data_IF_520447277052
#
_entry.id   IF_520447277052
#
_cell.length_a   1.000
_cell.length_b   1.000
_cell.length_c   1.000
_cell.angle_alpha   90.00
_cell.angle_beta   90.00
_cell.angle_gamma   90.00
#
_symmetry.space_group_name_H-M   'P 1'
#
loop_
_entity.id
_entity.type
_entity.pdbx_description
1 polymer ?
#
# COMPACT_ATOMS: atom_id res chain seq x y z
N UNK A 1 7.93 -5.38 6.16
CA UNK A 1 8.96 -4.73 5.23
C UNK A 1 8.65 -4.58 3.43
N UNK A 2 8.76 -6.25 3.53
CA UNK A 2 8.24 -5.99 1.91
C UNK A 2 7.23 -4.88 0.94
N UNK A 3 6.19 -4.65 1.60
CA UNK A 3 5.09 -3.80 1.63
C UNK A 3 5.15 -2.56 1.12
N UNK A 4 6.02 -2.17 2.30
CA UNK A 4 6.42 -1.04 2.83
C UNK A 4 7.51 -0.56 1.70
N UNK A 5 8.32 -1.15 1.03
CA UNK A 5 9.24 -1.11 0.13
C UNK A 5 8.59 -0.91 -1.30
N UNK A 6 7.47 -1.75 -1.69
CA UNK A 6 7.14 -2.05 -2.93
C UNK A 6 6.29 -0.60 -3.02
N UNK A 7 5.70 -0.18 -1.74
CA UNK A 7 4.65 0.75 -1.66
C UNK A 7 5.35 2.37 -2.04
N UNK A 8 6.54 2.55 -1.01
CA UNK A 8 7.34 3.81 -0.61
C UNK A 8 8.51 3.56 -1.13
N UNK A 9 8.95 2.92 -1.47
CA UNK A 9 10.68 2.51 -1.28
C UNK A 9 10.84 3.44 -2.77
N UNK A 10 12.24 3.37 -2.97
CA UNK A 10 12.50 3.64 -4.77
C UNK A 10 12.07 2.93 -5.44
N UNK A 11 11.25 3.64 -6.30
CA UNK A 11 10.66 3.07 -8.03
C UNK A 11 9.56 2.54 -7.40
N UNK A 12 8.73 2.46 -6.54
CA UNK A 12 8.14 2.07 -5.43
C UNK A 12 6.44 3.07 -6.46
N UNK A 13 5.21 2.18 -5.81
CA UNK A 13 3.57 2.78 -6.41
C UNK A 13 3.65 4.13 -6.22
N UNK A 14 3.99 4.92 -5.11
CA UNK A 14 3.99 6.24 -4.78
C UNK A 14 4.70 7.03 -6.08
N UNK A 15 5.63 6.45 -6.12
CA UNK A 15 6.29 7.60 -8.06
C UNK A 15 5.58 7.35 -8.75
N UNK A 16 4.88 6.46 -9.15
CA UNK A 16 4.23 6.13 -10.43
C UNK A 16 2.54 6.24 -10.67
N UNK A 17 2.22 6.01 -9.58
CA UNK A 17 0.24 5.97 -9.54
C UNK A 17 0.01 7.00 -9.66
N UNK A 18 -0.95 7.51 -10.18
CA UNK A 18 -1.63 8.71 -10.44
C UNK A 18 -2.91 8.73 -9.23
N UNK A 19 -2.73 10.07 -9.15
CA UNK A 19 -4.17 10.76 -8.36
C UNK A 19 -5.39 9.48 -9.05
N UNK A 20 -6.18 9.16 -8.05
CA UNK A 20 -7.30 8.27 -8.12
C UNK A 20 -7.01 6.61 -8.18
N UNK A 21 -5.80 6.10 -8.38
CA UNK A 21 -5.62 5.40 -7.69
C UNK A 21 -5.68 4.64 -7.21
N UNK A 22 -6.08 2.90 -7.26
CA UNK A 22 -6.31 2.34 -5.82
C UNK A 22 -5.22 1.04 -5.71
N UNK A 23 -4.64 1.11 -4.29
CA UNK A 23 -3.54 -0.12 -3.85
C UNK A 23 -4.22 -1.33 -3.31
N UNK A 24 -4.74 -2.64 -3.45
CA UNK A 24 -4.83 -3.34 -3.00
C UNK A 24 -4.04 -4.06 -2.23
N UNK A 25 -3.95 -4.34 -1.07
CA UNK A 25 -2.63 -5.15 -0.33
C UNK A 25 -3.64 -6.06 0.06
N UNK A 26 -2.97 -7.81 -0.67
CA UNK A 26 -3.81 -8.82 -0.51
C UNK A 26 -2.63 -9.64 0.83
N UNK A 27 -1.50 -9.13 0.61
CA UNK A 27 -0.46 -10.13 1.59
C UNK A 27 -0.98 -9.99 3.47
N UNK A 28 0.00 -11.01 4.40
CA UNK A 28 -0.97 -10.97 4.94
C UNK A 28 0.84 -10.15 6.02
N UNK A 29 0.60 -8.70 6.37
CA UNK A 29 0.91 -8.01 6.92
C UNK A 29 0.43 -7.18 8.51
N UNK A 30 1.08 -6.85 9.21
CA UNK A 30 0.77 -6.13 10.28
C UNK A 30 -0.07 -5.04 10.17
N UNK A 31 -1.14 -4.97 10.83
CA UNK A 31 -2.48 -3.86 10.65
C UNK A 31 -1.71 -2.23 11.05
N UNK A 32 -0.75 -2.36 11.63
CA UNK A 32 0.14 -0.61 11.78
C UNK A 32 1.22 -0.55 10.52
N UNK A 33 1.61 -1.44 9.94
CA UNK A 33 2.35 -1.44 8.32
C UNK A 33 0.99 -0.98 7.46
N UNK A 34 -0.12 -1.99 7.29
CA UNK A 34 -0.93 -1.33 5.96
C UNK A 34 -1.48 0.11 6.75
N UNK A 35 -1.57 0.81 7.80
CA UNK A 35 -2.15 2.24 7.66
C UNK A 35 -0.85 3.38 7.70
N UNK A 36 0.20 3.09 7.86
CA UNK A 36 1.13 3.52 7.67
C UNK A 36 1.43 4.14 6.18
N UNK A 37 1.47 2.81 5.47
CA UNK A 37 1.25 2.84 4.25
C UNK A 37 0.02 3.51 3.31
N UNK A 38 -0.67 3.18 4.11
CA UNK A 38 -2.63 3.80 3.61
C UNK A 38 -2.09 5.49 3.61
N UNK A 39 -1.65 6.02 4.89
CA UNK A 39 -1.20 7.13 4.99
C UNK A 39 -0.39 7.85 4.12
N UNK A 40 0.62 7.38 3.86
CA UNK A 40 1.51 8.31 2.98
C UNK A 40 1.40 7.97 1.39
N UNK A 41 0.21 7.22 1.17
CA UNK A 41 -0.12 6.78 0.07
C UNK A 41 -1.46 8.00 -0.42
N UNK A 42 -2.03 8.15 0.55
CA UNK A 42 -3.43 9.43 0.18
C UNK A 42 -2.63 10.30 0.29
N UNK A 43 -1.87 10.88 0.92
CA UNK A 43 -0.99 12.28 0.59
C UNK A 43 -0.56 12.55 -1.10
N UNK A 44 -0.44 11.37 -1.71
CA UNK A 44 -0.26 11.15 -2.82
C UNK A 44 -2.09 11.50 -3.82
N UNK A 45 -2.84 11.34 -3.00
CA UNK A 45 -4.42 10.78 -3.88
C UNK A 45 -4.72 9.38 -4.21
N UNK A 46 -3.54 8.31 -3.54
CA UNK A 46 -3.79 7.16 -3.55
C UNK A 46 -4.26 6.62 -2.98
N UNK A 47 -5.41 6.21 -2.80
CA UNK A 47 -5.81 4.96 -1.77
C UNK A 47 -5.70 3.79 -1.39
N UNK A 48 -5.59 3.19 -0.52
CA UNK A 48 -5.32 1.60 -0.51
C UNK A 48 -6.75 1.26 -0.10
N UNK A 49 -6.30 -0.59 0.43
CA UNK A 49 -7.36 -1.18 0.58
C UNK A 49 -6.90 -2.57 1.06
N UNK A 50 -6.70 -2.78 2.40
CA UNK A 50 -6.14 -3.84 3.05
C UNK A 50 -6.90 -4.95 2.90
N UNK A 51 -6.37 -5.85 1.98
CA UNK A 51 -7.46 -7.48 1.69
C UNK A 51 -6.50 -8.53 1.96
N UNK A 52 -6.19 -8.33 3.28
CA UNK A 52 -5.68 -10.13 3.66
C UNK A 52 -6.57 -11.35 2.85
N UNK A 53 -5.98 -12.57 2.42
CA UNK A 53 -6.63 -13.87 2.07
C UNK A 53 -6.11 -14.93 3.11
N UNK A 54 -7.20 -15.55 3.79
CA UNK A 54 -6.96 -16.60 4.70
C UNK A 54 -7.96 -17.55 3.87
N UNK A 55 -6.64 -19.24 3.18
CA UNK A 55 -7.23 -20.34 2.43
C UNK A 55 -5.98 -20.41 1.81
N UNK A 56 -5.21 -21.45 1.73
CA UNK A 56 -4.21 -21.99 1.40
C UNK A 56 -4.51 -23.11 0.47
#
# INVERSE_FOLDING_TARGET
PHVKEVALGENGIIEGAKPGTVLIDMSSIAPLASREISEALKAKGIDMLDAPVSGG
#
